data_IF_140232845772
#
_entry.id   IF_140232845772
#
_cell.length_a   1.000
_cell.length_b   1.000
_cell.length_c   1.000
_cell.angle_alpha   90.00
_cell.angle_beta   90.00
_cell.angle_gamma   90.00
#
_symmetry.space_group_name_H-M   'P 1'
#
loop_
_entity.id
_entity.type
_entity.pdbx_description
1 polymer ?
#
# COMPACT_ATOMS: atom_id res chain seq x y z
N UNK A 1 -7.26 -14.36 -35.72
CA UNK A 1 -6.44 -13.28 -34.91
C UNK A 1 -6.14 -13.15 -34.36
N UNK A 2 -5.53 -13.28 -33.58
CA UNK A 2 -4.99 -13.14 -32.69
C UNK A 2 -4.87 -11.78 -32.05
N UNK A 3 -5.58 -11.19 -31.01
CA UNK A 3 -5.32 -10.01 -30.67
C UNK A 3 -3.59 -10.10 -29.38
N UNK A 4 -3.12 -9.06 -29.15
CA UNK A 4 -2.20 -8.57 -27.76
C UNK A 4 -2.37 -7.67 -27.74
N UNK A 5 -2.77 -6.48 -27.26
CA UNK A 5 -3.02 -5.04 -26.78
C UNK A 5 -1.24 -4.55 -26.18
N UNK A 6 -0.79 -3.40 -26.47
CA UNK A 6 0.92 -3.00 -25.88
C UNK A 6 0.20 -2.15 -24.72
N UNK A 7 0.72 -3.04 -23.65
CA UNK A 7 0.35 -2.22 -22.58
C UNK A 7 1.78 -2.53 -21.42
N UNK A 8 2.81 -1.42 -22.33
CA UNK A 8 4.25 -1.31 -21.99
C UNK A 8 4.52 -0.78 -20.98
N UNK A 9 4.03 -1.22 -20.03
CA UNK A 9 4.12 -0.48 -18.29
C UNK A 9 5.63 -0.57 -18.61
N UNK A 10 6.06 0.83 -17.97
CA UNK A 10 7.50 0.80 -17.73
C UNK A 10 7.79 0.66 -16.65
N UNK A 11 8.50 -0.57 -16.33
CA UNK A 11 9.71 -1.52 -15.08
C UNK A 11 10.26 -0.21 -14.61
N UNK A 12 10.68 0.39 -13.16
CA UNK A 12 10.93 1.10 -12.75
C UNK A 12 12.77 0.69 -12.94
N UNK A 13 13.43 1.68 -13.15
CA UNK A 13 14.63 2.11 -13.04
C UNK A 13 15.65 1.56 -12.28
N UNK A 14 15.24 0.54 -11.71
CA UNK A 14 16.77 0.31 -11.01
C UNK A 14 17.84 -1.45 -11.70
N UNK A 15 17.16 -1.68 -12.08
CA UNK A 15 17.65 -2.96 -13.33
C UNK A 15 18.65 -2.49 -13.90
N UNK A 16 18.77 -1.55 -14.58
CA UNK A 16 19.59 -1.20 -15.79
C UNK A 16 20.92 -0.21 -14.84
N UNK A 17 21.04 0.00 -13.78
CA UNK A 17 22.07 0.69 -13.08
C UNK A 17 22.94 -0.64 -12.87
N UNK A 18 22.72 -1.68 -12.60
CA UNK A 18 23.45 -2.71 -12.31
C UNK A 18 23.99 -3.54 -13.59
N UNK A 19 23.72 -3.33 -14.81
CA UNK A 19 24.20 -3.85 -16.11
C UNK A 19 25.23 -2.97 -16.54
N UNK A 20 25.57 -1.61 -16.68
CA UNK A 20 26.79 -1.11 -16.74
C UNK A 20 28.15 -1.03 -16.07
N UNK A 21 28.07 -1.75 -14.98
CA UNK A 21 29.42 -1.59 -14.53
C UNK A 21 30.08 -3.35 -14.78
N UNK A 22 29.74 -4.23 -15.12
CA UNK A 22 29.78 -5.42 -16.04
C UNK A 22 30.75 -5.96 -16.98
N UNK A 23 31.23 -4.81 -17.51
CA UNK A 23 31.92 -5.08 -18.76
C UNK A 23 33.27 -5.04 -19.13
N UNK A 24 34.20 -4.41 -18.00
CA UNK A 24 35.14 -4.14 -18.08
C UNK A 24 36.29 -4.49 -17.22
N UNK A 25 35.96 -6.21 -16.77
CA UNK A 25 36.51 -7.18 -15.60
C UNK A 25 36.68 -8.48 -16.20
N UNK A 26 36.89 -8.73 -17.61
CA UNK A 26 36.98 -9.40 -18.71
C UNK A 26 38.08 -10.16 -18.48
N UNK A 27 39.42 -9.76 -17.72
CA UNK A 27 41.09 -10.22 -17.86
C UNK A 27 41.40 -10.88 -16.22
N UNK A 28 40.87 -10.96 -15.29
CA UNK A 28 41.36 -11.36 -14.34
C UNK A 28 41.27 -12.38 -13.72
N UNK A 29 42.56 -13.24 -13.38
CA UNK A 29 42.13 -14.97 -12.69
C UNK A 29 41.38 -15.31 -11.88
N UNK A 30 40.80 -14.11 -11.14
CA UNK A 30 40.17 -14.66 -9.90
C UNK A 30 39.17 -15.27 -9.21
N UNK A 31 37.96 -15.52 -10.54
CA UNK A 31 37.02 -16.19 -11.17
C UNK A 31 36.28 -17.32 -10.28
N UNK A 32 37.01 -17.89 -9.83
CA UNK A 32 36.67 -19.06 -8.97
C UNK A 32 35.79 -19.46 -7.72
N UNK A 33 36.07 -18.12 -7.17
CA UNK A 33 35.41 -18.01 -5.73
C UNK A 33 33.86 -17.21 -5.93
N UNK A 34 33.74 -16.41 -6.84
CA UNK A 34 32.74 -15.65 -7.55
C UNK A 34 31.29 -16.44 -7.56
N UNK A 35 30.83 -17.64 -7.39
CA UNK A 35 30.55 -18.45 -7.87
C UNK A 35 29.49 -18.88 -6.75
N UNK A 36 29.76 -18.77 -5.29
CA UNK A 36 28.87 -18.92 -4.91
C UNK A 36 27.97 -18.11 -3.86
N UNK A 37 27.96 -16.70 -3.87
CA UNK A 37 27.00 -16.05 -3.48
C UNK A 37 25.88 -15.02 -4.44
N UNK A 38 25.27 -15.95 -5.28
CA UNK A 38 23.77 -15.88 -5.52
C UNK A 38 22.98 -16.42 -5.09
N UNK A 39 22.78 -17.29 -3.86
CA UNK A 39 21.35 -17.15 -3.73
C UNK A 39 21.02 -16.08 -3.16
N UNK A 40 19.99 -15.29 -3.80
CA UNK A 40 19.23 -14.33 -4.08
C UNK A 40 18.64 -14.57 -2.33
N UNK A 41 19.40 -13.84 -1.78
CA UNK A 41 18.69 -13.84 -0.21
C UNK A 41 16.56 -12.82 -0.67
N UNK A 42 15.82 -13.54 -0.94
CA UNK A 42 14.74 -13.24 -1.01
C UNK A 42 14.52 -12.53 0.49
N UNK A 43 14.98 -11.01 0.36
CA UNK A 43 14.63 -10.31 1.48
C UNK A 43 13.24 -10.39 2.07
N UNK A 44 13.05 -11.06 3.60
CA UNK A 44 11.79 -11.29 4.48
C UNK A 44 11.32 -9.24 4.11
N UNK A 45 9.83 -9.21 4.51
CA UNK A 45 9.20 -10.09 4.23
C UNK A 45 8.32 -10.73 2.35
N UNK A 46 8.85 -9.92 1.74
CA UNK A 46 8.99 -10.13 0.52
C UNK A 46 8.17 -8.78 -0.15
N UNK A 47 7.63 -8.99 -1.44
CA UNK A 47 6.13 -7.74 -1.81
C UNK A 47 5.41 -8.34 -2.64
N UNK A 48 4.19 -8.40 -2.54
CA UNK A 48 3.02 -8.51 -3.40
C UNK A 48 2.85 -7.62 -4.59
N UNK A 49 2.37 -8.18 -5.60
CA UNK A 49 2.07 -7.55 -7.22
C UNK A 49 0.98 -6.25 -7.08
N UNK A 50 0.81 -5.46 -7.59
CA UNK A 50 -0.54 -4.07 -7.30
C UNK A 50 -1.41 -4.75 -8.20
N UNK A 51 -1.21 -5.80 -8.94
CA UNK A 51 -2.63 -6.39 -10.09
C UNK A 51 -2.88 -7.53 -8.93
N UNK A 52 -2.59 -7.96 -8.00
CA UNK A 52 -3.57 -9.06 -7.23
C UNK A 52 -5.12 -8.33 -6.06
N UNK A 53 -5.35 -8.02 -6.79
CA UNK A 53 -6.66 -7.34 -6.66
C UNK A 53 -8.02 -8.44 -5.84
N UNK A 54 -7.76 -9.66 -6.11
CA UNK A 54 -8.51 -10.88 -5.42
C UNK A 54 -7.73 -11.17 -3.54
N UNK A 55 -6.91 -10.76 -3.79
CA UNK A 55 -6.03 -11.96 -2.91
C UNK A 55 -6.64 -11.07 -1.44
N UNK A 56 -6.81 -11.78 -0.89
CA UNK A 56 -6.91 -11.17 0.56
C UNK A 56 -6.15 -11.62 1.92
N UNK A 57 -5.95 -10.75 2.91
CA UNK A 57 -5.03 -11.11 3.71
C UNK A 57 -5.82 -11.69 5.29
N UNK A 58 -5.58 -12.72 5.74
CA UNK A 58 -6.39 -13.05 7.20
C UNK A 58 -6.37 -11.96 8.11
N UNK A 59 -7.83 -11.21 8.39
CA UNK A 59 -7.73 -10.53 9.27
C UNK A 59 -7.71 -11.16 11.02
N UNK A 60 -8.04 -12.50 11.16
CA UNK A 60 -8.46 -12.86 12.39
C UNK A 60 -6.47 -14.08 12.73
N UNK A 61 -5.97 -13.72 13.67
CA UNK A 61 -4.88 -14.74 13.74
C UNK A 61 -4.25 -14.67 15.25
N UNK A 62 -3.04 -15.08 15.31
CA UNK A 62 -2.42 -14.73 16.74
C UNK A 62 -1.98 -13.31 16.53
N UNK A 63 -1.90 -13.17 15.04
CA UNK A 63 -0.37 -11.73 15.04
C UNK A 63 -1.72 -10.89 14.26
N UNK A 64 -1.29 -9.81 14.10
CA UNK A 64 -2.10 -8.99 13.06
C UNK A 64 -1.27 -8.76 11.98
N UNK A 65 -1.97 -9.07 10.75
CA UNK A 65 -1.65 -8.89 9.37
C UNK A 65 -0.90 -7.37 9.39
N UNK A 66 -0.52 -6.86 8.04
CA UNK A 66 0.53 -6.42 7.83
C UNK A 66 1.70 -5.84 8.96
N UNK A 67 2.50 -6.40 9.96
CA UNK A 67 3.68 -6.85 10.43
C UNK A 67 4.54 -8.10 9.98
N UNK A 68 3.98 -9.69 9.48
CA UNK A 68 4.51 -10.11 8.16
C UNK A 68 4.17 -10.40 7.09
N UNK A 69 3.28 -9.55 6.81
CA UNK A 69 2.57 -9.53 5.56
C UNK A 69 3.05 -8.79 4.48
N UNK A 70 3.70 -9.60 3.23
CA UNK A 70 4.51 -8.93 2.18
C UNK A 70 4.25 -7.62 1.92
N UNK A 71 5.14 -6.84 1.76
CA UNK A 71 4.95 -5.36 1.48
C UNK A 71 3.93 -5.20 0.74
N UNK A 72 2.95 -4.20 0.20
CA UNK A 72 1.71 -3.95 -0.22
C UNK A 72 2.15 -2.91 -0.99
N UNK A 73 2.03 -2.28 -2.41
CA UNK A 73 2.35 -1.27 -3.00
C UNK A 73 1.91 0.05 -2.57
N UNK A 74 0.86 0.04 -1.34
CA UNK A 74 0.27 1.73 -0.97
C UNK A 74 0.41 1.22 0.27
N UNK A 75 0.48 2.55 1.38
CA UNK A 75 0.52 2.73 2.71
C UNK A 75 -0.61 3.78 2.95
N UNK A 76 -1.25 3.83 4.33
CA UNK A 76 -1.41 4.84 4.66
C UNK A 76 -0.85 5.01 6.64
N UNK A 77 -0.50 5.95 7.05
CA UNK A 77 -0.44 5.92 8.67
C UNK A 77 -0.73 6.97 9.06
N UNK A 78 -1.98 6.83 10.30
CA UNK A 78 -2.63 7.93 11.08
C UNK A 78 -2.29 7.33 12.19
N UNK A 79 -2.48 8.39 12.75
CA UNK A 79 -3.09 8.54 14.55
C UNK A 79 -4.25 9.30 15.20
N UNK A 80 -4.53 8.76 16.03
CA UNK A 80 -5.99 8.93 16.96
C UNK A 80 -5.84 9.62 17.98
N UNK A 81 -6.14 10.40 18.34
CA UNK A 81 -6.22 11.19 20.08
C UNK A 81 -8.14 10.67 20.17
N UNK A 82 -7.95 9.63 21.21
CA UNK A 82 -9.47 8.69 21.54
C UNK A 82 -9.99 10.11 22.46
N UNK A 83 -11.22 10.08 22.12
CA UNK A 83 -12.14 10.90 22.79
C UNK A 83 -13.06 10.38 23.94
N UNK A 84 -13.02 8.86 23.97
CA UNK A 84 -13.38 7.83 24.72
C UNK A 84 -13.40 8.64 26.31
N UNK A 85 -14.07 8.57 27.15
CA UNK A 85 -14.00 9.25 28.86
C UNK A 85 -13.98 8.47 29.76
N UNK A 86 -14.62 7.24 28.96
CA UNK A 86 -14.29 5.95 29.78
C UNK A 86 -13.93 4.33 29.28
N UNK A 87 -13.71 3.55 30.20
CA UNK A 87 -13.32 1.92 29.43
C UNK A 87 -13.92 1.66 28.98
N UNK A 88 -15.79 1.32 28.87
CA UNK A 88 -16.77 0.76 28.54
C UNK A 88 -16.51 1.36 26.71
N UNK A 89 -16.62 2.92 26.97
CA UNK A 89 -16.70 3.66 25.40
C UNK A 89 -14.99 3.23 24.72
N UNK A 90 -14.62 3.05 25.42
CA UNK A 90 -12.96 2.67 24.57
C UNK A 90 -13.01 1.44 24.05
N UNK A 91 -13.87 0.35 24.87
CA UNK A 91 -14.39 -1.03 24.51
C UNK A 91 -15.02 -1.07 22.92
N UNK A 92 -16.24 0.11 23.47
CA UNK A 92 -17.47 -0.11 22.28
C UNK A 92 -16.10 0.29 21.19
N UNK A 93 -15.58 1.78 21.45
CA UNK A 93 -14.27 1.71 20.06
C UNK A 93 -14.30 0.73 19.06
N UNK A 94 -13.33 0.00 20.34
CA UNK A 94 -12.05 -1.32 20.00
C UNK A 94 -13.04 -2.48 18.98
N UNK A 95 -14.22 -2.40 19.70
CA UNK A 95 -15.41 -3.63 19.13
C UNK A 95 -15.60 -3.14 17.55
N UNK A 96 -16.19 -2.04 17.43
CA UNK A 96 -16.67 -1.34 16.06
C UNK A 96 -15.25 -1.15 15.20
N UNK A 97 -14.01 -0.83 15.39
CA UNK A 97 -13.07 -0.57 14.92
C UNK A 97 -12.82 -2.03 13.99
N UNK A 98 -12.72 -3.21 14.73
CA UNK A 98 -12.82 -4.67 14.99
C UNK A 98 -13.50 -5.09 13.79
N UNK A 99 -14.57 -5.07 13.89
CA UNK A 99 -15.52 -5.37 13.22
C UNK A 99 -15.72 -4.35 11.97
N UNK A 100 -15.32 -3.07 11.87
CA UNK A 100 -15.29 -1.98 10.36
C UNK A 100 -14.03 -2.96 9.78
N UNK A 101 -13.02 -3.29 10.23
CA UNK A 101 -11.79 -3.56 9.67
C UNK A 101 -11.68 -5.17 8.97
N UNK A 102 -12.33 -5.66 9.58
CA UNK A 102 -13.02 -7.01 9.31
C UNK A 102 -13.22 -7.56 8.08
N UNK A 103 -14.38 -6.51 7.98
CA UNK A 103 -15.22 -6.33 6.43
C UNK A 103 -14.18 -5.60 5.71
N UNK A 104 -13.43 -4.44 6.02
CA UNK A 104 -12.81 -3.87 4.74
C UNK A 104 -11.84 -5.28 4.34
N UNK A 105 -11.33 -6.09 5.10
CA UNK A 105 -10.35 -6.54 4.60
C UNK A 105 -10.62 -7.54 3.84
N UNK A 106 -11.55 -7.93 4.13
CA UNK A 106 -12.38 -9.30 3.45
C UNK A 106 -13.20 -9.04 2.44
N UNK A 107 -13.61 -7.79 2.22
CA UNK A 107 -13.74 -7.02 1.27
C UNK A 107 -15.17 -7.22 0.70
N UNK A 108 -16.28 -6.78 0.23
CA UNK A 108 -17.53 -7.31 0.24
C UNK A 108 -18.51 -5.75 -0.68
N UNK A 109 -19.71 -6.31 -1.08
CA UNK A 109 -20.60 -4.73 -1.66
C UNK A 109 -20.64 -3.50 -0.57
N UNK A 110 -20.56 -2.97 -1.02
CA UNK A 110 -20.56 -1.50 -0.21
C UNK A 110 -21.64 -0.73 0.74
N UNK A 111 -21.77 -1.59 1.77
CA UNK A 111 -22.84 -0.74 2.16
C UNK A 111 -23.57 0.05 2.17
N UNK A 112 -25.04 0.41 1.97
CA UNK A 112 -25.70 1.23 1.75
C UNK A 112 -25.78 2.45 2.63
N UNK A 113 -24.60 3.15 2.85
CA UNK A 113 -24.79 4.46 3.65
C UNK A 113 -25.20 6.05 3.02
N UNK A 114 -26.38 5.85 3.52
CA UNK A 114 -26.72 7.79 3.49
C UNK A 114 -25.83 8.60 4.00
N UNK A 115 -24.90 8.90 3.09
CA UNK A 115 -24.34 10.09 2.54
C UNK A 115 -24.52 11.06 3.45
N UNK A 116 -24.31 11.52 4.45
CA UNK A 116 -24.60 12.49 5.49
C UNK A 116 -24.63 13.60 3.75
N UNK A 117 -25.69 14.68 3.64
CA UNK A 117 -25.01 15.54 2.72
C UNK A 117 -24.20 16.56 3.32
N UNK A 118 -23.40 16.21 2.44
CA UNK A 118 -22.19 17.45 2.24
C UNK A 118 -22.95 19.18 2.99
N UNK A 119 -22.62 19.17 4.08
CA UNK A 119 -23.03 21.01 4.51
C UNK A 119 -22.62 21.84 2.92
N UNK A 120 -22.94 21.54 1.74
CA UNK A 120 -22.42 22.15 0.48
C UNK A 120 -23.71 23.38 0.35
N UNK A 121 -24.84 23.67 1.06
CA UNK A 121 -25.29 24.56 0.77
C UNK A 121 -25.07 25.33 2.01
N UNK A 122 -24.60 26.05 2.34
CA UNK A 122 -24.32 27.47 3.30
C UNK A 122 -22.97 28.57 3.42
N UNK A 123 -22.24 28.36 2.61
CA UNK A 123 -21.60 29.85 2.74
C UNK A 123 -21.66 30.13 0.93
N UNK A 124 -22.78 31.18 0.50
CA UNK A 124 -22.82 32.35 -0.30
C UNK A 124 -21.34 32.66 -0.90
N UNK A 125 -21.18 33.01 -1.67
CA UNK A 125 -20.00 33.83 -2.29
C UNK A 125 -20.19 35.55 -2.12
N UNK A 126 -19.58 35.60 -0.84
CA UNK A 126 -19.50 37.01 -0.88
C UNK A 126 -18.35 37.79 -1.76
N UNK A 127 -18.51 38.22 -2.94
CA UNK A 127 -17.09 38.73 -4.02
C UNK A 127 -16.93 40.05 -3.02
N UNK A 128 -15.41 39.81 -2.89
CA UNK A 128 -14.60 40.96 -2.42
C UNK A 128 -13.33 40.70 -3.26
N UNK A 129 -13.15 41.55 -4.21
CA UNK A 129 -12.64 42.84 -4.44
C UNK A 129 -10.49 42.12 -4.11
N UNK A 130 -10.24 42.00 -5.22
CA UNK A 130 -8.49 41.90 -5.51
C UNK A 130 -8.44 43.77 -6.03
N UNK A 131 -7.53 44.57 -5.19
CA UNK A 131 -7.56 45.95 -5.91
C UNK A 131 -5.98 46.24 -5.63
N UNK A 132 -5.03 45.98 -6.72
CA UNK A 132 -3.85 46.23 -6.94
C UNK A 132 -2.94 47.91 -6.48
N UNK A 133 -1.85 47.68 -5.83
CA UNK A 133 -1.35 48.87 -5.48
C UNK A 133 -0.73 49.13 -7.46
#
# INVERSE_FOLDING_TARGET
MNKHDEYDVAEPSRRRLLKGVGRLAALSPWRVVARWRMRQTQSAPGTLSPDARMETQPFYGQHQAGILTPQQASMMLVAFDVLASDKSELERLFRLLTQRIAFLTTGGPAPDTQKPASAADGLGDPGCLYRPG
#
